data_IF_149207264286
#
_entry.id   IF_149207264286
#
_cell.length_a   1.000
_cell.length_b   1.000
_cell.length_c   1.000
_cell.angle_alpha   90.00
_cell.angle_beta   90.00
_cell.angle_gamma   90.00
#
_symmetry.space_group_name_H-M   'P 1'
#
loop_
_entity.id
_entity.type
_entity.pdbx_description
1 polymer ?
#
# COMPACT_ATOMS: atom_id res chain seq x y z
N UNK A 1 27.35 7.71 14.76
CA UNK A 1 26.92 8.00 13.48
C UNK A 1 25.70 7.61 13.24
N UNK A 2 24.54 7.55 13.13
CA UNK A 2 23.35 7.06 12.93
C UNK A 2 22.64 6.65 11.33
N UNK A 3 22.80 5.67 11.26
CA UNK A 3 22.15 4.57 9.68
C UNK A 3 21.11 4.23 9.79
N UNK A 4 20.01 4.95 10.44
CA UNK A 4 18.76 4.87 9.84
C UNK A 4 17.42 5.76 9.51
N UNK A 5 17.75 6.37 8.64
CA UNK A 5 16.65 6.62 7.75
C UNK A 5 16.00 6.02 6.50
N UNK A 6 16.18 4.55 6.88
CA UNK A 6 15.91 4.00 5.38
C UNK A 6 14.45 3.55 5.49
N UNK A 7 13.81 3.10 6.66
CA UNK A 7 12.31 2.32 6.49
C UNK A 7 11.48 3.26 6.28
N UNK A 8 11.51 4.22 7.00
CA UNK A 8 10.07 5.72 6.48
C UNK A 8 10.47 5.58 5.04
N UNK A 9 11.72 6.09 4.15
CA UNK A 9 11.78 6.41 3.22
C UNK A 9 11.13 5.24 2.64
N UNK A 10 11.42 3.57 2.63
CA UNK A 10 10.68 3.13 1.76
C UNK A 10 9.25 3.14 1.64
N UNK A 11 8.62 3.54 3.44
CA UNK A 11 7.17 3.45 3.62
C UNK A 11 6.82 4.39 2.52
N UNK A 12 7.30 5.52 2.44
CA UNK A 12 6.75 6.80 2.02
C UNK A 12 6.69 6.26 -0.19
N UNK A 13 8.09 5.57 -0.60
CA UNK A 13 7.75 4.79 -1.66
C UNK A 13 6.87 4.04 -1.73
N UNK A 14 6.48 3.19 -1.22
CA UNK A 14 5.28 2.31 -1.24
C UNK A 14 3.86 2.78 -1.21
N UNK A 15 3.32 4.03 -0.42
CA UNK A 15 2.65 4.58 -0.62
C UNK A 15 2.43 5.70 -1.46
N UNK A 16 3.31 6.15 -2.31
CA UNK A 16 3.48 6.80 -3.64
C UNK A 16 2.89 5.83 -4.84
N UNK A 17 3.39 4.54 -4.94
CA UNK A 17 3.32 3.45 -5.73
C UNK A 17 1.82 3.12 -5.91
N UNK A 18 1.70 2.98 -4.03
CA UNK A 18 -0.08 2.05 -4.00
C UNK A 18 -0.87 3.59 -4.71
N UNK A 19 -0.30 4.98 -4.14
CA UNK A 19 -1.87 5.93 -4.62
C UNK A 19 -1.40 6.15 -6.49
N UNK A 20 -0.67 5.76 -6.86
CA UNK A 20 -1.11 5.75 -8.58
C UNK A 20 -0.98 4.51 -9.31
N UNK A 21 -0.78 3.57 -8.18
CA UNK A 21 -1.47 2.58 -9.05
C UNK A 21 -3.34 2.67 -9.03
N UNK A 22 -3.46 3.21 -7.82
CA UNK A 22 -5.05 3.55 -7.96
C UNK A 22 -5.95 4.50 -9.13
N UNK A 23 -4.97 5.70 -8.95
CA UNK A 23 -4.72 6.88 -9.65
C UNK A 23 -4.82 6.09 -11.17
N UNK A 24 -3.77 5.02 -11.25
CA UNK A 24 -3.51 4.64 -13.02
C UNK A 24 -5.03 3.19 -13.27
N UNK A 25 -5.60 3.17 -12.13
CA UNK A 25 -6.86 2.20 -12.83
C UNK A 25 -8.21 2.56 -12.35
N UNK A 26 -8.11 3.95 -11.94
CA UNK A 26 -9.28 4.75 -11.43
C UNK A 26 -10.07 4.82 -10.32
N UNK A 27 -9.31 4.28 -9.26
CA UNK A 27 -9.63 3.98 -7.49
C UNK A 27 -9.57 4.49 -7.51
N UNK A 28 -10.64 5.03 -5.92
CA UNK A 28 -10.70 5.87 -4.66
C UNK A 28 -10.11 5.29 -3.51
N UNK A 29 -9.40 5.40 -2.60
CA UNK A 29 -9.04 5.34 -1.84
C UNK A 29 -9.63 6.55 0.07
N UNK A 30 -10.46 5.81 0.49
CA UNK A 30 -10.65 6.31 1.69
C UNK A 30 -9.83 6.11 2.78
N UNK A 31 -9.09 5.11 2.78
CA UNK A 31 -7.84 4.76 3.42
C UNK A 31 -6.56 3.98 3.46
N UNK A 32 -5.33 4.37 3.43
CA UNK A 32 -4.17 3.82 3.03
C UNK A 32 -3.24 3.90 4.18
N UNK A 33 -3.00 3.02 4.52
CA UNK A 33 -1.51 2.50 5.64
C UNK A 33 -0.40 1.77 5.09
N UNK A 34 0.56 2.30 5.04
CA UNK A 34 2.22 1.34 5.05
C UNK A 34 2.59 1.32 6.18
N UNK A 35 3.06 -0.08 6.64
CA UNK A 35 3.42 -0.24 8.23
C UNK A 35 4.34 -1.39 7.51
N UNK A 36 5.53 -1.51 8.64
CA UNK A 36 6.70 -2.26 8.83
C UNK A 36 5.80 -3.81 9.76
N UNK A 37 6.26 -4.77 9.31
CA UNK A 37 5.60 -5.91 9.97
C UNK A 37 6.88 -6.40 10.03
N UNK A 38 7.46 -7.09 10.91
CA UNK A 38 8.54 -7.68 11.61
C UNK A 38 8.67 -9.38 11.01
N UNK A 39 7.58 -9.64 10.74
CA UNK A 39 7.31 -10.95 9.94
C UNK A 39 7.11 -10.89 8.63
N UNK A 40 6.68 -10.25 7.94
CA UNK A 40 6.37 -9.95 6.56
C UNK A 40 6.61 -9.07 5.55
N UNK A 41 7.68 -8.19 6.50
CA UNK A 41 8.11 -6.83 5.81
C UNK A 41 7.74 -5.62 5.52
N UNK A 42 7.46 -5.01 4.50
CA UNK A 42 6.87 -3.62 4.58
C UNK A 42 4.99 -4.19 3.78
N UNK A 43 4.18 -3.68 4.57
CA UNK A 43 2.39 -3.86 4.21
C UNK A 43 2.22 -2.76 3.91
N UNK A 44 1.62 -2.48 2.91
CA UNK A 44 0.05 -1.69 2.06
C UNK A 44 -1.26 -1.99 2.58
N UNK A 45 -1.83 -1.72 4.04
CA UNK A 45 -3.18 -1.49 3.54
C UNK A 45 -3.82 -0.36 3.35
N UNK A 46 -5.13 -1.01 2.56
CA UNK A 46 -6.09 0.25 1.80
C UNK A 46 -7.39 -0.30 2.21
N UNK A 47 -8.43 0.70 2.09
CA UNK A 47 -9.51 0.98 1.82
C UNK A 47 -10.03 1.38 0.18
N UNK A 48 -11.21 0.68 -0.57
CA UNK A 48 -11.48 1.38 -1.63
C UNK A 48 -13.11 2.29 -1.14
N UNK A 49 -12.70 3.43 -1.62
CA UNK A 49 -13.96 3.75 -1.30
C UNK A 49 -14.81 3.82 -2.68
N UNK A 50 -14.10 3.74 -3.54
CA UNK A 50 -15.02 3.79 -5.16
C UNK A 50 -14.11 2.93 -5.99
N UNK A 51 -14.75 2.42 -7.29
CA UNK A 51 -13.87 1.61 -7.84
C UNK A 51 -13.54 -0.05 -7.90
N UNK A 52 -13.22 -0.87 -8.49
CA UNK A 52 -13.24 -2.33 -8.31
C UNK A 52 -11.80 -2.69 -7.49
N UNK A 53 -11.96 -2.70 -6.08
CA UNK A 53 -11.12 -3.38 -5.09
C UNK A 53 -10.49 -4.39 -5.81
N UNK A 54 -11.13 -5.53 -6.48
CA UNK A 54 -10.43 -6.95 -6.80
C UNK A 54 -9.36 -6.32 -7.88
N UNK A 55 -9.50 -5.82 -9.21
CA UNK A 55 -8.56 -5.27 -9.60
C UNK A 55 -7.40 -4.60 -8.79
N UNK A 56 -7.91 -3.71 -8.52
CA UNK A 56 -6.64 -2.70 -6.97
C UNK A 56 -5.56 -3.99 -6.51
N UNK A 57 -6.47 -4.65 -5.95
CA UNK A 57 -5.39 -5.68 -4.65
C UNK A 57 -4.74 -6.52 -5.87
N UNK A 58 -4.99 -7.32 -7.41
CA UNK A 58 -4.34 -7.73 -8.43
C UNK A 58 -2.97 -6.80 -8.37
N UNK A 59 -3.97 -5.57 -8.91
CA UNK A 59 -2.73 -4.39 -9.81
C UNK A 59 -1.26 -4.49 -8.75
N UNK A 60 -1.70 -4.54 -7.05
CA UNK A 60 -0.99 -4.47 -6.27
C UNK A 60 -0.22 -5.59 -6.07
N UNK A 61 -0.69 -6.61 -6.55
CA UNK A 61 0.26 -8.23 -6.63
C UNK A 61 1.50 -8.30 -7.09
N UNK A 62 1.64 -7.51 -7.78
CA UNK A 62 3.21 -7.30 -8.77
C UNK A 62 4.19 -7.04 -7.95
N UNK A 63 3.89 -5.81 -6.94
CA UNK A 63 4.99 -5.56 -6.21
C UNK A 63 5.44 -6.44 -5.04
N UNK A 64 6.55 -5.69 -4.67
CA UNK A 64 7.61 -6.48 -3.81
C UNK A 64 6.79 -6.51 -2.57
N UNK A 65 6.31 -5.71 -1.84
CA UNK A 65 5.47 -5.21 -0.45
C UNK A 65 4.55 -6.48 -1.06
N UNK A 66 3.99 -6.42 0.91
CA UNK A 66 2.49 -7.05 0.76
C UNK A 66 1.61 -6.22 0.70
N UNK A 67 0.60 -6.53 0.22
CA UNK A 67 -0.84 -5.80 0.17
C UNK A 67 -2.18 -6.38 0.89
N UNK A 68 -2.95 -6.01 1.58
CA UNK A 68 -4.32 -6.19 1.72
C UNK A 68 -5.31 -5.52 1.92
N UNK A 69 -6.55 -5.84 1.58
CA UNK A 69 -7.82 -4.47 2.29
C UNK A 69 -7.73 -4.56 3.70
N UNK A 70 -8.31 -3.33 4.13
CA UNK A 70 -8.53 -3.12 5.54
C UNK A 70 -10.20 -3.95 5.60
N UNK A 71 -10.40 -4.68 6.36
CA UNK A 71 -12.05 -5.19 6.71
C UNK A 71 -12.39 -3.99 7.79
N UNK A 72 -13.23 -2.81 6.99
CA UNK A 72 -13.95 -2.00 7.68
C UNK A 72 -14.68 -3.23 8.75
N UNK A 73 -15.04 -3.12 10.00
CA UNK A 73 -15.71 -3.77 11.28
C UNK A 73 -17.25 -3.64 10.88
#
# INVERSE_FOLDING_TARGET
MGKIFKPALTMMEVESVVREEAERIGVTLDALKVEQDPRVGTVARWHVAAGDAVAFGRALGVHVFRNQPLNKP
#
